data_IF_847184120302
#
_entry.id   IF_847184120302
#
_cell.length_a   1.000
_cell.length_b   1.000
_cell.length_c   1.000
_cell.angle_alpha   90.00
_cell.angle_beta   90.00
_cell.angle_gamma   90.00
#
_symmetry.space_group_name_H-M   'P 1'
#
loop_
_entity.id
_entity.type
_entity.pdbx_description
1 polymer ?
#
# COMPACT_ATOMS: atom_id res chain seq x y z
N UNK A 1 -19.72 50.02 20.15
CA UNK A 1 -20.03 49.60 18.98
C UNK A 1 -19.43 48.89 17.91
N UNK A 2 -18.13 49.94 18.05
CA UNK A 2 -16.92 49.22 16.83
C UNK A 2 -16.10 48.12 17.49
N UNK A 3 -16.41 47.75 18.86
CA UNK A 3 -15.53 46.43 19.13
C UNK A 3 -16.46 45.37 18.80
N UNK A 4 -17.61 45.29 18.93
CA UNK A 4 -18.69 43.76 18.21
C UNK A 4 -17.36 43.30 17.02
N UNK A 5 -17.88 44.45 15.91
CA UNK A 5 -17.85 43.96 14.72
C UNK A 5 -16.01 43.18 14.18
N UNK A 6 -15.36 43.77 15.35
CA UNK A 6 -13.68 43.09 15.24
C UNK A 6 -13.64 41.88 15.73
N UNK A 7 -14.73 41.49 17.11
CA UNK A 7 -14.84 39.88 17.38
C UNK A 7 -15.33 39.21 16.63
N UNK A 8 -16.14 39.87 15.36
CA UNK A 8 -16.71 38.60 14.57
C UNK A 8 -15.89 38.26 13.67
N UNK A 9 -15.37 39.13 13.08
CA UNK A 9 -14.43 38.78 11.93
C UNK A 9 -12.98 37.59 12.60
N UNK A 10 -12.93 38.10 13.62
CA UNK A 10 -11.41 37.59 14.41
C UNK A 10 -12.36 36.02 14.15
N UNK A 11 -13.68 35.83 14.92
CA UNK A 11 -13.96 34.09 14.43
C UNK A 11 -14.30 34.01 13.67
N UNK A 12 -14.69 34.54 12.34
CA UNK A 12 -14.89 33.94 11.13
C UNK A 12 -13.01 33.50 10.79
N UNK A 13 -12.42 34.25 10.73
CA UNK A 13 -10.94 33.69 10.24
C UNK A 13 -10.50 32.82 10.94
N UNK A 14 -10.58 32.64 12.45
CA UNK A 14 -10.43 31.56 12.99
C UNK A 14 -11.14 30.20 12.49
N UNK A 15 -12.51 30.36 12.42
CA UNK A 15 -13.06 29.19 11.97
C UNK A 15 -12.45 28.55 10.70
N UNK A 16 -12.14 29.38 9.84
CA UNK A 16 -11.53 29.01 7.93
C UNK A 16 -10.32 29.01 7.95
N UNK A 17 -9.39 29.39 8.98
CA UNK A 17 -8.16 28.71 9.38
C UNK A 17 -8.53 26.90 9.99
N UNK A 18 -9.17 26.61 10.86
CA UNK A 18 -10.06 25.37 11.07
C UNK A 18 -9.86 24.47 10.33
N UNK A 19 -11.06 24.94 9.30
CA UNK A 19 -11.53 24.09 8.36
C UNK A 19 -10.53 23.65 6.84
N UNK A 20 -9.22 24.73 6.88
CA UNK A 20 -7.92 24.83 6.17
C UNK A 20 -7.08 22.91 6.68
N UNK A 21 -7.10 22.87 7.86
CA UNK A 21 -6.02 22.10 8.82
C UNK A 21 -6.53 20.54 8.52
N UNK A 22 -8.16 20.47 8.29
CA UNK A 22 -9.27 19.05 8.64
C UNK A 22 -8.22 18.62 6.80
N UNK A 23 -8.05 19.35 6.41
CA UNK A 23 -8.10 19.20 4.76
C UNK A 23 -6.83 17.99 4.46
N UNK A 24 -6.03 18.54 5.42
CA UNK A 24 -4.45 17.89 5.26
C UNK A 24 -3.85 16.61 6.30
N UNK A 25 -5.33 15.75 6.87
CA UNK A 25 -4.72 14.88 7.48
C UNK A 25 -5.27 13.87 6.65
N UNK A 26 -5.90 13.65 5.32
CA UNK A 26 -6.50 12.62 4.54
C UNK A 26 -5.38 11.94 3.47
N UNK A 27 -3.75 12.03 4.11
CA UNK A 27 -2.93 11.63 2.88
C UNK A 27 -2.98 10.13 2.93
N UNK A 28 -2.85 9.10 2.05
CA UNK A 28 -2.38 7.94 1.74
C UNK A 28 -1.06 7.96 1.73
N UNK A 29 -0.80 7.16 3.03
CA UNK A 29 0.91 6.67 3.04
C UNK A 29 1.35 5.78 1.74
N UNK A 30 0.33 5.42 1.18
CA UNK A 30 0.63 4.53 0.27
C UNK A 30 0.74 4.95 -0.94
N UNK A 31 0.79 6.28 -1.37
CA UNK A 31 0.77 6.52 -2.59
C UNK A 31 2.60 6.80 -3.45
N UNK A 32 3.84 6.48 -2.12
CA UNK A 32 4.58 6.75 -3.06
C UNK A 32 4.83 5.22 -3.16
N UNK A 33 5.16 4.79 -4.56
CA UNK A 33 5.48 3.54 -5.32
C UNK A 33 4.90 2.66 -5.68
N UNK A 34 3.43 3.10 -5.33
CA UNK A 34 2.39 2.91 -6.27
C UNK A 34 1.64 3.90 -7.53
N UNK A 35 0.66 3.46 -8.27
CA UNK A 35 0.35 3.91 -9.46
C UNK A 35 -0.96 3.23 -9.08
N UNK A 36 -2.32 3.99 -9.62
CA UNK A 36 -3.41 3.31 -9.93
C UNK A 36 -3.45 2.79 -11.31
N UNK A 37 -4.59 1.47 -11.36
CA UNK A 37 -4.08 0.74 -12.73
C UNK A 37 -5.45 1.67 -14.04
N UNK A 38 -4.63 1.76 -15.05
CA UNK A 38 -5.28 2.51 -16.14
C UNK A 38 -5.83 0.98 -16.76
N UNK A 39 -5.23 0.12 -16.96
CA UNK A 39 -5.56 -1.06 -17.43
C UNK A 39 -6.01 -2.02 -17.28
N UNK A 40 -6.67 -3.39 -17.49
CA UNK A 40 -7.34 -4.45 -17.26
C UNK A 40 -5.77 -5.08 -16.69
N UNK A 41 -6.64 -5.23 -14.39
CA UNK A 41 -5.99 -6.00 -13.91
C UNK A 41 -6.15 -7.46 -14.32
N UNK A 42 -4.96 -8.38 -13.77
CA UNK A 42 -5.72 -9.72 -13.51
C UNK A 42 -6.84 -10.40 -13.45
N UNK A 43 -7.72 -11.41 -13.58
CA UNK A 43 -8.43 -11.61 -12.88
C UNK A 43 -8.06 -12.70 -11.89
N UNK A 44 -7.25 -13.13 -11.95
CA UNK A 44 -6.64 -13.96 -10.92
C UNK A 44 -4.49 -13.55 -10.69
N UNK A 45 -4.09 -13.71 -9.61
CA UNK A 45 -2.92 -13.80 -9.36
C UNK A 45 -2.16 -15.29 -9.23
N UNK A 46 -1.20 -15.65 -8.85
CA UNK A 46 -0.29 -16.42 -9.20
C UNK A 46 0.46 -16.82 -7.58
N UNK A 47 -0.12 -15.67 -6.56
CA UNK A 47 0.55 -15.34 -5.46
C UNK A 47 -0.60 -14.38 -4.87
N UNK A 48 -0.90 -14.87 -3.97
CA UNK A 48 -1.82 -13.55 -2.96
C UNK A 48 -1.40 -13.47 -1.37
N UNK A 49 -0.87 -12.85 -1.07
CA UNK A 49 0.05 -12.15 0.27
C UNK A 49 -0.76 -11.23 1.21
N UNK A 50 -1.02 -11.66 2.60
CA UNK A 50 -1.37 -10.52 3.17
C UNK A 50 -0.44 -9.74 3.94
N UNK A 51 -0.66 -8.56 4.52
CA UNK A 51 0.53 -7.43 5.60
C UNK A 51 0.40 -8.30 6.66
N UNK A 52 1.79 -8.78 7.53
CA UNK A 52 1.66 -8.80 8.95
C UNK A 52 2.37 -7.85 9.61
N UNK A 53 2.69 -8.19 11.01
CA UNK A 53 3.47 -7.39 11.93
C UNK A 53 4.64 -7.33 11.51
N UNK A 54 5.48 -6.48 11.59
CA UNK A 54 6.70 -5.82 11.78
C UNK A 54 7.04 -6.02 10.10
N UNK A 55 6.35 -5.61 9.30
CA UNK A 55 6.89 -5.50 7.83
C UNK A 55 6.73 -7.02 7.15
N UNK A 56 6.34 -8.21 7.89
CA UNK A 56 6.42 -9.39 7.23
C UNK A 56 4.90 -9.66 6.66
N UNK A 57 4.89 -11.14 5.91
CA UNK A 57 4.03 -11.19 4.83
C UNK A 57 3.19 -12.54 5.61
N UNK A 58 1.49 -12.59 5.87
CA UNK A 58 1.12 -13.99 5.88
C UNK A 58 0.98 -14.88 4.36
N UNK A 59 1.17 -15.98 3.94
CA UNK A 59 0.95 -16.71 3.24
C UNK A 59 0.48 -18.29 3.57
N UNK A 60 -0.84 -18.21 3.43
CA UNK A 60 -1.11 -19.61 3.93
C UNK A 60 -1.59 -19.63 5.13
N UNK A 61 -1.39 -18.75 6.50
CA UNK A 61 -1.20 -18.81 7.56
C UNK A 61 0.26 -18.97 7.69
N UNK A 62 1.25 -18.97 7.16
CA UNK A 62 2.37 -18.92 7.66
C UNK A 62 3.08 -16.98 7.54
N UNK A 63 3.81 -16.96 8.90
CA UNK A 63 4.66 -15.66 8.55
C UNK A 63 5.71 -15.63 7.93
N UNK A 64 5.67 -14.86 7.28
CA UNK A 64 7.22 -14.78 6.11
C UNK A 64 7.74 -13.92 6.21
N UNK A 65 9.50 -13.22 6.58
CA UNK A 65 10.16 -12.48 6.15
C UNK A 65 9.95 -12.12 4.88
N UNK A 66 10.52 -11.04 4.15
CA UNK A 66 10.58 -11.14 2.57
C UNK A 66 11.58 -11.95 2.01
N UNK A 67 12.76 -12.10 2.76
CA UNK A 67 13.67 -12.87 1.95
C UNK A 67 12.98 -14.80 2.11
N UNK A 68 12.07 -15.35 3.27
CA UNK A 68 11.41 -16.39 2.71
C UNK A 68 10.37 -16.55 1.83
N UNK A 69 9.62 -15.24 1.42
CA UNK A 69 9.04 -15.30 0.43
C UNK A 69 9.41 -15.32 -0.76
N UNK A 70 10.87 -14.40 -1.09
CA UNK A 70 11.71 -14.81 -2.09
C UNK A 70 12.25 -15.63 -2.57
N UNK A 71 12.41 -16.67 -1.92
CA UNK A 71 13.04 -18.24 -1.47
C UNK A 71 11.68 -19.50 -2.31
N UNK A 72 10.54 -18.91 -1.31
CA UNK A 72 9.49 -19.42 -1.82
C UNK A 72 8.81 -19.34 -3.08
N UNK A 73 9.35 -18.06 -3.73
CA UNK A 73 8.71 -18.20 -5.42
C UNK A 73 10.04 -18.38 -5.91
N UNK A 74 10.87 -18.61 -5.69
CA UNK A 74 12.48 -19.01 -6.39
C UNK A 74 12.16 -20.74 -6.53
N UNK A 75 11.48 -21.16 -5.12
CA UNK A 75 11.11 -23.13 -4.90
C UNK A 75 10.26 -22.90 -6.39
N UNK A 76 9.17 -22.71 -6.22
CA UNK A 76 8.46 -22.89 -6.96
C UNK A 76 8.57 -22.22 -8.68
N UNK A 77 9.11 -21.60 -8.66
CA UNK A 77 9.64 -21.53 -10.14
C UNK A 77 10.91 -22.64 -10.80
N UNK A 78 11.61 -23.17 -9.49
CA UNK A 78 11.94 -24.31 -9.93
C UNK A 78 11.24 -25.49 -10.09
N UNK A 79 10.55 -25.54 -9.49
CA UNK A 79 9.37 -26.36 -9.89
C UNK A 79 8.40 -26.21 -10.94
N UNK A 80 8.36 -25.51 -11.98
CA UNK A 80 8.25 -25.23 -12.77
C UNK A 80 6.72 -25.02 -12.74
N UNK A 81 6.11 -24.14 -11.50
CA UNK A 81 5.13 -23.20 -11.10
C UNK A 81 5.52 -22.02 -10.75
N UNK A 82 6.01 -21.25 -11.89
CA UNK A 82 6.37 -19.95 -11.71
C UNK A 82 5.62 -18.83 -11.92
N UNK A 83 5.74 -17.91 -10.72
CA UNK A 83 4.96 -16.82 -10.09
C UNK A 83 5.34 -15.85 -10.67
N UNK A 84 4.59 -15.00 -11.47
CA UNK A 84 4.44 -13.99 -12.47
C UNK A 84 3.73 -12.67 -12.12
N UNK A 85 2.87 -13.11 -10.89
CA UNK A 85 2.14 -12.13 -10.59
C UNK A 85 1.39 -12.02 -8.97
N UNK A 86 1.88 -11.65 -8.31
CA UNK A 86 1.53 -11.09 -6.94
C UNK A 86 0.65 -10.31 -6.25
N UNK A 87 -0.33 -10.43 -5.44
CA UNK A 87 -1.16 -9.35 -5.12
C UNK A 87 -1.73 -9.36 -3.43
N UNK A 88 -0.90 -8.21 -3.05
CA UNK A 88 -0.19 -7.90 -1.32
C UNK A 88 -2.21 -7.06 -1.30
N UNK A 89 -2.48 -7.60 -0.02
CA UNK A 89 -3.86 -7.54 0.60
C UNK A 89 -3.43 -6.91 2.10
N UNK A 90 -4.18 -6.31 2.61
CA UNK A 90 -4.29 -6.04 4.38
C UNK A 90 -4.33 -7.07 4.84
N UNK A 91 -3.76 -7.61 6.32
CA UNK A 91 -4.12 -8.35 6.87
C UNK A 91 -5.40 -8.21 8.25
N UNK A 92 -5.87 -9.35 8.69
CA UNK A 92 -7.05 -8.96 9.46
C UNK A 92 -7.03 -8.19 10.37
N UNK A 93 -5.68 -8.04 10.54
CA UNK A 93 -5.02 -6.98 12.24
C UNK A 93 -3.79 -6.04 11.93
N UNK A 94 -3.34 -6.58 10.48
CA UNK A 94 -2.65 -5.80 10.13
C UNK A 94 -2.36 -4.51 9.28
N UNK A 95 -2.57 -3.27 9.02
CA UNK A 95 -2.90 -2.77 7.60
C UNK A 95 -1.46 -2.51 6.76
N UNK A 96 -1.42 -2.56 5.37
CA UNK A 96 -0.06 -2.22 4.64
C UNK A 96 0.37 -0.85 4.77
N UNK A 97 1.73 -1.40 5.30
CA UNK A 97 2.64 -0.07 5.74
C UNK A 97 3.48 0.16 4.15
N UNK A 98 4.16 1.03 4.42
CA UNK A 98 5.04 1.28 3.13
C UNK A 98 6.44 0.54 3.01
N UNK A 99 7.10 -0.17 3.86
CA UNK A 99 7.53 -1.32 4.51
C UNK A 99 7.53 -2.44 3.48
N UNK A 100 6.43 -2.76 3.53
CA UNK A 100 5.34 -4.19 2.91
C UNK A 100 5.56 -3.89 1.27
N UNK A 101 5.08 -2.30 0.88
CA UNK A 101 5.62 -2.03 -0.45
C UNK A 101 6.73 -1.95 -0.60
N UNK A 102 7.66 -1.82 -0.11
CA UNK A 102 8.85 -1.29 -0.80
C UNK A 102 10.04 -2.76 -0.58
N UNK A 103 9.31 -3.79 0.38
CA UNK A 103 9.94 -5.12 0.29
C UNK A 103 9.57 -5.40 -1.02
N UNK A 104 8.11 -5.41 -1.05
CA UNK A 104 7.42 -6.36 -2.53
C UNK A 104 8.26 -5.59 -3.64
N UNK A 105 8.57 -4.20 -3.99
CA UNK A 105 9.08 -3.58 -4.74
C UNK A 105 9.68 -4.24 -5.30
N UNK A 106 11.36 -4.30 -3.86
CA UNK A 106 12.57 -4.84 -4.49
C UNK A 106 12.69 -6.28 -5.17
N UNK A 107 11.50 -7.44 -4.19
CA UNK A 107 11.65 -8.55 -4.78
C UNK A 107 10.93 -8.58 -6.17
N UNK A 108 10.01 -7.74 -6.13
CA UNK A 108 9.18 -8.05 -7.72
C UNK A 108 10.65 -7.41 -8.62
N UNK A 109 11.63 -6.25 -8.46
CA UNK A 109 12.70 -6.14 -9.42
C UNK A 109 13.31 -7.26 -9.70
N UNK A 110 13.95 -8.24 -8.57
CA UNK A 110 15.05 -8.98 -8.76
C UNK A 110 14.16 -10.60 -9.40
N UNK A 111 13.40 -10.95 -9.14
CA UNK A 111 12.59 -11.94 -9.73
C UNK A 111 11.49 -11.63 -10.92
N UNK A 112 11.65 -10.47 -11.05
CA UNK A 112 11.19 -9.96 -12.56
C UNK A 112 9.30 -9.96 -12.37
N UNK A 113 8.40 -10.38 -11.06
CA UNK A 113 7.51 -10.07 -11.14
C UNK A 113 6.58 -9.10 -11.35
N UNK A 114 5.21 -9.37 -11.62
CA UNK A 114 4.49 -7.83 -11.42
C UNK A 114 3.95 -8.13 -9.81
N UNK A 115 3.80 -6.66 -9.07
CA UNK A 115 3.30 -6.92 -7.90
C UNK A 115 2.45 -5.87 -8.11
N UNK A 116 1.34 -6.21 -7.44
CA UNK A 116 -0.40 -5.58 -7.20
C UNK A 116 -0.21 -5.16 -5.32
N UNK A 117 -1.40 -4.43 -5.31
CA UNK A 117 -1.60 -3.90 -3.97
C UNK A 117 -3.14 -3.40 -3.69
N UNK A 118 -3.88 -3.90 -3.34
CA UNK A 118 -5.56 -3.33 -2.74
C UNK A 118 -4.87 -2.93 -1.41
N UNK A 119 -5.26 -1.32 -1.59
CA UNK A 119 -4.92 -0.16 -0.44
C UNK A 119 -5.58 -0.61 0.74
N UNK A 120 -5.71 0.12 1.73
CA UNK A 120 -6.25 -0.36 3.09
C UNK A 120 -7.57 0.29 2.85
N UNK A 121 -8.14 1.12 1.31
CA UNK A 121 -9.49 1.53 1.49
C UNK A 121 -10.03 -0.05 0.32
N UNK A 122 -9.17 -0.76 -0.11
CA UNK A 122 -9.41 -1.90 -0.91
C UNK A 122 -9.22 -1.30 -2.65
N UNK A 123 -8.46 -0.30 -2.92
CA UNK A 123 -8.16 0.20 -4.63
C UNK A 123 -6.90 -0.79 -4.71
N UNK A 124 -7.04 -1.49 -6.25
CA UNK A 124 -6.17 -2.01 -6.56
C UNK A 124 -5.01 -0.78 -7.34
N UNK A 125 -3.85 -1.22 -6.78
CA UNK A 125 -2.57 -0.40 -7.56
C UNK A 125 -2.08 -1.50 -7.63
N UNK A 126 -0.48 -1.24 -8.96
CA UNK A 126 0.12 -1.59 -9.78
C UNK A 126 1.57 -1.08 -8.48
N UNK A 127 2.42 -1.76 -7.94
CA UNK A 127 3.50 -1.92 -7.49
C UNK A 127 4.76 -1.25 -8.69
N UNK A 128 5.17 0.17 -8.90
CA UNK A 128 6.40 0.60 -9.47
C UNK A 128 7.52 0.01 -9.06
N UNK A 129 8.23 -0.57 -9.71
CA UNK A 129 9.61 -0.76 -9.84
C UNK A 129 10.54 0.37 -10.74
N UNK A 130 11.33 0.87 -9.66
CA UNK A 130 12.27 1.43 -9.76
C UNK A 130 13.79 0.78 -10.11
N UNK A 131 13.71 0.70 -11.73
CA UNK A 131 15.59 0.15 -11.99
C UNK A 131 16.66 1.16 -11.72
#
# INVERSE_FOLDING_TARGET
MRKVYFYNSLKVVLLALLLGALAACGHDDLKKGTSEITAAAPVQYDLTILADKDGTFDFDGATLTAEDLRGHIRYLDEAHRPVRTILLKRGEKEKIKNTHVSELAGMARDLKVTAYVEDNDGHLKIIQVVE
#
